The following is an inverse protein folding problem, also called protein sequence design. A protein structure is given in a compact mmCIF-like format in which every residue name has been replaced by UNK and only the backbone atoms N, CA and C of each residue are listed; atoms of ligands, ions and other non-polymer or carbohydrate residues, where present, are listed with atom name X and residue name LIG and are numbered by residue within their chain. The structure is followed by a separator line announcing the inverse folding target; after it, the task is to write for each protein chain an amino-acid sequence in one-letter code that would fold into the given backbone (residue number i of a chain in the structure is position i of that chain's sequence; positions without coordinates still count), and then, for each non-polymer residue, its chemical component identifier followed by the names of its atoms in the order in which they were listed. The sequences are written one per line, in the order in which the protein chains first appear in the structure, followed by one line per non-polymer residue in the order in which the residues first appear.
data_IF_068116792018
#
_entry.id   IF_068116792018
#
_cell.length_a   1.000
_cell.length_b   1.000
_cell.length_c   1.000
_cell.angle_alpha   90.00
_cell.angle_beta   90.00
_cell.angle_gamma   90.00
#
_symmetry.space_group_name_H-M   'P 1'
#
loop_
_entity.id
_entity.type
_entity.pdbx_description
1 polymer ?
#
# COMPACT_ATOMS: atom_id res chain seq x y z
N UNK A 1 21.39 -8.59 -21.01
CA UNK A 1 20.60 -7.98 -19.73
C UNK A 1 19.00 -8.36 -20.17
N UNK A 2 18.71 -9.17 -19.55
CA UNK A 2 16.82 -9.26 -19.91
C UNK A 2 16.23 -8.28 -19.23
N UNK A 3 14.63 -8.41 -20.96
CA UNK A 3 14.11 -6.94 -20.72
C UNK A 3 12.74 -6.66 -18.79
N UNK A 4 13.06 -7.67 -18.36
CA UNK A 4 12.48 -7.87 -17.15
C UNK A 4 13.36 -7.09 -16.13
N UNK A 5 14.48 -7.22 -16.27
CA UNK A 5 15.57 -7.10 -15.58
C UNK A 5 15.13 -5.48 -15.68
N UNK A 6 15.60 -4.80 -17.03
CA UNK A 6 16.18 -3.21 -16.94
C UNK A 6 14.13 -2.69 -16.91
N UNK A 7 13.12 -3.17 -16.93
CA UNK A 7 11.74 -2.95 -16.23
C UNK A 7 12.57 -2.44 -14.54
N UNK A 8 12.43 -3.94 -13.92
CA UNK A 8 12.85 -3.39 -12.58
C UNK A 8 13.84 -2.15 -11.99
N UNK A 9 14.71 -2.68 -12.75
CA UNK A 9 15.93 -1.35 -12.75
C UNK A 9 14.96 -0.24 -12.42
N UNK A 10 15.02 0.03 -13.54
CA UNK A 10 14.01 1.43 -14.06
C UNK A 10 12.92 2.00 -13.05
N UNK A 11 12.22 0.99 -12.79
CA UNK A 11 11.46 1.11 -11.50
C UNK A 11 12.08 1.76 -10.15
N UNK A 12 13.28 0.90 -9.48
CA UNK A 12 13.96 1.24 -8.76
C UNK A 12 14.66 2.32 -9.17
N UNK A 13 15.48 2.94 -9.79
CA UNK A 13 15.73 4.01 -10.24
C UNK A 13 14.64 5.04 -9.84
N UNK A 14 13.63 5.04 -10.59
CA UNK A 14 12.37 6.16 -9.64
C UNK A 14 11.67 5.86 -8.66
N UNK A 15 12.50 4.96 -7.64
CA UNK A 15 11.77 5.00 -6.23
C UNK A 15 10.42 4.49 -6.32
N UNK A 16 10.00 4.16 -7.21
CA UNK A 16 8.65 3.43 -7.13
C UNK A 16 8.56 2.13 -6.61
N UNK A 17 6.99 2.12 -5.84
CA UNK A 17 6.94 1.01 -4.70
C UNK A 17 7.42 -0.50 -5.41
N UNK A 18 7.25 -1.09 -4.05
CA UNK A 18 7.39 -2.76 -4.55
C UNK A 18 6.57 -3.30 -5.26
N UNK A 19 5.52 -2.78 -5.15
CA UNK A 19 4.02 -3.02 -5.30
C UNK A 19 4.01 -2.72 -6.76
N UNK A 20 4.25 -1.53 -7.03
CA UNK A 20 4.03 -1.09 -8.85
C UNK A 20 5.05 -2.29 -9.47
N UNK A 21 6.10 -2.45 -9.11
CA UNK A 21 6.82 -3.69 -9.46
C UNK A 21 6.75 -4.69 -10.34
N UNK A 22 5.69 -5.12 -8.81
CA UNK A 22 5.15 -6.75 -9.20
C UNK A 22 4.04 -6.58 -9.93
N UNK A 23 3.14 -5.38 -9.68
CA UNK A 23 2.17 -4.48 -10.71
C UNK A 23 2.57 -5.24 -12.40
N UNK A 24 3.82 -3.93 -12.70
CA UNK A 24 3.85 -3.62 -13.76
C UNK A 24 4.94 -5.14 -14.36
N UNK A 25 5.57 -5.89 -13.88
CA UNK A 25 6.35 -7.06 -14.20
C UNK A 25 5.11 -7.98 -14.50
N UNK A 26 4.52 -7.63 -14.12
CA UNK A 26 3.25 -9.04 -14.66
C UNK A 26 2.30 -8.87 -15.45
N UNK A 27 2.26 -7.15 -15.73
CA UNK A 27 1.56 -6.78 -16.93
C UNK A 27 2.29 -7.02 -18.03
N UNK A 28 3.44 -6.23 -18.23
CA UNK A 28 4.48 -6.19 -19.37
C UNK A 28 4.70 -8.22 -19.53
N UNK A 29 4.84 -9.37 -18.46
CA UNK A 29 5.08 -10.26 -19.22
C UNK A 29 3.52 -10.77 -19.58
N UNK A 30 2.23 -10.76 -19.13
CA UNK A 30 1.23 -10.92 -19.65
C UNK A 30 0.75 -10.66 -21.18
N UNK A 31 1.49 -9.21 -21.34
CA UNK A 31 1.42 -8.56 -22.81
C UNK A 31 2.77 -9.13 -23.96
N UNK A 32 3.68 -9.44 -23.44
CA UNK A 32 4.94 -10.23 -24.09
C UNK A 32 4.42 -11.77 -24.44
N UNK A 33 3.43 -12.54 -23.29
CA UNK A 33 2.63 -13.93 -23.51
C UNK A 33 1.76 -13.48 -24.79
N UNK A 34 1.15 -12.80 -24.36
CA UNK A 34 -0.49 -12.24 -25.69
C UNK A 34 0.37 -12.31 -27.12
N UNK A 35 1.55 -11.98 -27.17
CA UNK A 35 1.92 -11.33 -28.79
C UNK A 35 2.89 -12.97 -28.88
N UNK A 36 3.18 -13.83 -28.11
CA UNK A 36 3.78 -15.18 -28.80
C UNK A 36 5.48 -14.75 -28.45
N UNK A 37 5.45 -14.11 -27.06
CA UNK A 37 6.98 -13.73 -26.84
C UNK A 37 7.56 -12.98 -27.54
N UNK A 38 7.02 -12.28 -28.60
CA UNK A 38 8.17 -11.40 -29.31
C UNK A 38 8.60 -10.18 -28.61
N UNK A 39 9.54 -9.55 -28.84
CA UNK A 39 10.62 -8.37 -28.12
C UNK A 39 9.44 -7.23 -28.46
N UNK A 40 9.07 -6.42 -27.41
CA UNK A 40 8.04 -5.28 -26.98
C UNK A 40 8.77 -4.47 -28.25
N UNK A 41 10.18 -4.06 -28.59
CA UNK A 41 10.38 -2.96 -29.74
C UNK A 41 10.26 -3.24 -30.89
N UNK A 42 9.35 -4.73 -31.83
CA UNK A 42 9.06 -5.05 -32.99
C UNK A 42 7.60 -5.08 -32.54
N UNK A 43 7.01 -3.99 -31.42
CA UNK A 43 5.64 -4.20 -31.34
C UNK A 43 5.04 -2.75 -31.23
N UNK A 44 3.90 -2.37 -31.61
CA UNK A 44 3.59 -1.23 -31.86
C UNK A 44 1.79 -0.73 -31.54
N UNK A 45 1.60 0.27 -31.81
CA UNK A 45 0.08 0.47 -31.83
C UNK A 45 -0.90 -0.86 -31.95
N UNK A 46 -0.47 -1.59 -32.40
CA UNK A 46 -1.58 -2.87 -33.07
C UNK A 46 -1.45 -3.76 -32.17
N UNK A 47 -0.32 -4.26 -31.55
CA UNK A 47 -0.09 -5.04 -31.10
C UNK A 47 -0.88 -4.81 -29.29
N UNK A 48 -0.35 -3.53 -28.75
CA UNK A 48 -0.81 -2.63 -27.71
C UNK A 48 -2.38 -2.65 -27.62
N UNK A 49 -3.26 -2.12 -28.92
CA UNK A 49 -4.55 -2.26 -29.11
C UNK A 49 -5.46 -2.93 -28.78
N UNK A 50 -4.78 -4.26 -29.31
CA UNK A 50 -5.37 -5.94 -29.67
C UNK A 50 -5.27 -6.52 -28.17
N UNK A 51 -3.94 -5.94 -27.91
CA UNK A 51 -4.18 -6.87 -25.66
C UNK A 51 -5.00 -5.78 -24.88
N UNK A 52 -5.11 -5.08 -25.09
CA UNK A 52 -6.50 -3.71 -24.52
C UNK A 52 -7.57 -4.35 -24.68
N UNK A 53 -7.73 -4.28 -25.67
CA UNK A 53 -9.48 -4.86 -26.57
C UNK A 53 -9.31 -6.30 -25.66
N UNK A 54 -8.39 -6.87 -26.00
CA UNK A 54 -8.75 -8.47 -25.31
C UNK A 54 -8.86 -8.54 -23.78
N UNK A 55 -8.33 -7.57 -23.35
CA UNK A 55 -8.32 -7.71 -21.76
C UNK A 55 -9.93 -7.17 -21.40
N UNK A 56 -10.16 -6.20 -21.70
CA UNK A 56 -11.74 -5.55 -21.79
C UNK A 56 -12.77 -6.54 -22.50
N UNK A 57 -12.62 -6.64 -23.65
CA UNK A 57 -13.44 -7.81 -24.17
C UNK A 57 -13.70 -9.36 -23.61
N UNK A 58 -12.71 -10.57 -23.91
CA UNK A 58 -12.56 -11.70 -23.38
C UNK A 58 -12.76 -12.09 -22.09
N UNK A 59 -11.55 -11.18 -21.02
CA UNK A 59 -11.15 -11.62 -19.70
C UNK A 59 -12.21 -10.03 -19.21
N UNK A 60 -13.07 -10.10 -19.53
CA UNK A 60 -14.34 -8.50 -18.93
C UNK A 60 -13.73 -7.82 -17.58
N UNK A 61 -12.26 -7.04 -17.60
CA UNK A 61 -11.34 -6.81 -16.57
C UNK A 61 -12.35 -5.79 -16.02
N UNK A 62 -12.21 -4.99 -14.57
CA UNK A 62 -12.50 -4.06 -14.21
C UNK A 62 -11.62 -2.85 -14.64
N UNK A 63 -12.27 -1.92 -15.04
CA UNK A 63 -11.55 -0.44 -15.35
C UNK A 63 -10.46 -0.23 -14.54
N UNK A 64 -10.03 -0.32 -13.49
CA UNK A 64 -9.17 0.31 -12.71
C UNK A 64 -7.91 -1.10 -13.38
N UNK A 65 -8.39 -2.23 -13.31
CA UNK A 65 -7.59 -3.28 -13.59
C UNK A 65 -6.95 -2.90 -15.30
N UNK A 66 -7.45 -2.48 -15.96
CA UNK A 66 -7.36 -2.27 -17.34
C UNK A 66 -6.54 -1.02 -17.35
N UNK A 67 -6.54 0.37 -16.36
CA UNK A 67 -6.00 1.62 -16.42
C UNK A 67 -4.41 1.00 -15.74
N UNK A 68 -4.16 0.07 -15.33
CA UNK A 68 -2.82 -0.52 -14.39
C UNK A 68 -2.28 -1.32 -15.50
N UNK A 69 -2.65 -2.17 -16.34
CA UNK A 69 -2.13 -2.74 -17.38
C UNK A 69 -1.49 -1.38 -18.62
N UNK A 70 -2.60 -0.51 -18.82
CA UNK A 70 -2.33 0.55 -19.86
C UNK A 70 -0.99 1.04 -19.03
N UNK A 71 -0.44 1.54 -17.57
CA UNK A 71 -0.24 2.65 -16.85
C UNK A 71 1.36 1.78 -17.21
N UNK A 72 1.23 0.35 -16.87
CA UNK A 72 2.22 -0.35 -17.17
C UNK A 72 3.21 -0.45 -18.84
N UNK A 73 2.24 -0.66 -19.70
CA UNK A 73 2.86 -0.59 -20.98
C UNK A 73 3.38 0.74 -21.18
N UNK A 74 2.61 2.07 -20.80
CA UNK A 74 3.30 3.08 -21.19
C UNK A 74 4.31 3.17 -20.30
N UNK A 75 4.75 3.06 -19.45
CA UNK A 75 6.38 2.76 -18.96
C UNK A 75 7.13 1.73 -19.45
N UNK A 76 6.20 0.23 -20.04
CA UNK A 76 7.35 0.07 -20.65
C UNK A 76 7.92 0.83 -22.31
N UNK A 77 6.94 1.43 -22.51
CA UNK A 77 7.66 2.01 -23.65
C UNK A 77 8.13 3.35 -23.87
N UNK A 78 7.93 4.30 -23.17
CA UNK A 78 8.45 5.11 -22.17
C UNK A 78 9.45 5.44 -21.82
N UNK A 79 9.67 4.80 -20.32
CA UNK A 79 10.77 4.89 -19.33
C UNK A 79 11.94 4.00 -19.60
N UNK A 80 11.51 2.69 -20.47
CA UNK A 80 12.41 1.47 -20.38
C UNK A 80 12.77 1.44 -21.81
N UNK A 81 12.33 1.37 -22.90
CA UNK A 81 12.45 1.28 -24.15
C UNK A 81 12.55 2.73 -25.02
N UNK A 82 12.69 4.05 -23.99
CA UNK A 82 12.77 5.25 -24.84
C UNK A 82 11.96 5.31 -26.00
N UNK A 83 10.95 5.02 -26.32
CA UNK A 83 10.01 4.86 -27.63
C UNK A 83 9.08 6.34 -27.21
N UNK A 84 8.68 7.06 -28.19
CA UNK A 84 7.85 7.50 -28.11
C UNK A 84 6.52 7.00 -28.72
N UNK A 85 5.30 7.40 -28.39
CA UNK A 85 4.47 6.74 -28.84
C UNK A 85 2.94 8.20 -28.87
N UNK A 86 3.23 8.25 -29.75
CA UNK A 86 2.42 9.78 -30.03
C UNK A 86 0.95 9.54 -29.61
N UNK A 87 0.36 8.08 -30.37
CA UNK A 87 -0.77 7.13 -30.37
C UNK A 87 -1.30 6.77 -29.24
N UNK A 88 -0.78 6.41 -28.35
CA UNK A 88 -1.12 6.04 -27.12
C UNK A 88 -2.11 6.98 -26.34
N UNK A 89 -1.52 8.11 -26.64
CA UNK A 89 -2.97 9.60 -25.57
C UNK A 89 -4.18 9.18 -26.48
N UNK A 90 -4.68 8.67 -27.56
CA UNK A 90 -5.91 8.70 -28.22
C UNK A 90 -6.27 7.32 -27.62
N UNK A 91 -5.79 5.89 -27.02
CA UNK A 91 -6.23 5.06 -26.17
C UNK A 91 -6.95 5.48 -25.38
N UNK A 92 -8.38 4.84 -25.67
CA UNK A 92 -9.72 5.51 -24.74
C UNK A 92 -9.67 4.85 -23.81
N UNK A 93 -9.05 5.57 -22.41
CA UNK A 93 -8.93 5.18 -20.99
C UNK A 93 -10.60 4.89 -20.63
N UNK A 94 -11.09 3.89 -19.75
CA UNK A 94 -12.15 3.57 -19.71
C UNK A 94 -12.35 4.31 -18.39
N UNK A 95 -13.65 5.12 -18.20
CA UNK A 95 -14.08 6.12 -17.47
C UNK A 95 -14.42 5.61 -16.24
N UNK A 96 -13.74 6.08 -15.24
CA UNK A 96 -13.83 5.22 -13.78
C UNK A 96 -15.38 5.73 -13.07
N UNK A 97 -16.00 4.76 -13.11
CA UNK A 97 -17.32 4.66 -12.28
C UNK A 97 -17.23 4.84 -10.97
N UNK A 98 -17.08 6.11 -10.78
CA UNK A 98 -17.33 7.00 -9.63
C UNK A 98 -18.19 6.63 -8.41
N UNK A 99 -17.25 5.51 -7.33
CA UNK A 99 -17.64 4.29 -6.46
C UNK A 99 -18.00 5.77 -5.23
N UNK A 100 -19.28 6.17 -5.02
CA UNK A 100 -20.18 6.58 -3.66
C UNK A 100 -18.96 6.33 -2.99
N UNK A 101 -18.86 6.76 -1.54
CA UNK A 101 -18.00 6.16 -0.29
C UNK A 101 -19.15 5.65 0.43
N UNK A 102 -19.62 4.20 0.66
CA UNK A 102 -20.66 3.84 1.99
C UNK A 102 -19.68 4.31 2.89
N UNK A 103 -20.52 5.29 3.60
CA UNK A 103 -19.88 5.25 5.08
C UNK A 103 -20.62 4.89 6.00
N UNK A 104 -19.75 4.49 7.01
CA UNK A 104 -20.82 3.36 8.15
C UNK A 104 -21.05 4.74 9.13
N UNK A 105 -22.67 4.49 9.40
CA UNK A 105 -23.35 5.11 10.18
C UNK A 105 -22.57 5.07 11.90
N UNK A 106 -22.65 6.15 12.66
CA UNK A 106 -22.30 6.16 13.87
C UNK A 106 -22.88 5.30 14.71
N UNK A 107 -23.64 4.27 14.55
CA UNK A 107 -24.33 3.21 15.17
C UNK A 107 -23.71 1.80 14.63
N UNK A 108 -23.80 1.71 13.28
CA UNK A 108 -22.71 1.01 13.00
C UNK A 108 -21.19 0.56 13.57
N UNK A 109 -20.62 1.96 13.58
CA UNK A 109 -19.13 1.89 14.14
C UNK A 109 -18.86 1.64 15.06
N UNK A 110 -20.25 1.87 15.84
CA UNK A 110 -20.05 1.09 17.54
C UNK A 110 -20.43 -0.56 17.76
N UNK A 111 -21.18 -0.92 16.72
CA UNK A 111 -21.19 -2.25 16.65
C UNK A 111 -20.34 -3.04 16.21
N UNK A 112 -19.66 -2.31 15.27
CA UNK A 112 -18.41 -3.17 14.70
C UNK A 112 -16.98 -2.94 16.06
N UNK A 113 -17.18 -2.30 16.74
CA UNK A 113 -16.11 -1.41 17.84
C UNK A 113 -16.82 -2.58 19.19
N UNK A 114 -17.77 -2.67 19.23
CA UNK A 114 -18.66 -3.98 20.29
C UNK A 114 -18.18 -5.13 19.97
N UNK A 115 -17.78 -6.18 18.47
CA UNK A 115 -17.40 -6.89 18.36
C UNK A 115 -16.23 -7.36 17.79
N UNK A 116 -15.21 -6.38 17.94
CA UNK A 116 -13.72 -6.72 18.11
C UNK A 116 -13.44 -6.59 19.29
N UNK A 117 -12.21 -7.54 19.48
CA UNK A 117 -11.44 -7.32 20.44
C UNK A 117 -10.00 -7.31 20.75
N UNK A 118 -9.38 -7.55 21.63
CA UNK A 118 -7.64 -6.96 21.40
C UNK A 118 -7.22 -6.48 20.56
N UNK A 119 -6.04 -6.90 20.17
CA UNK A 119 -5.17 -5.29 19.32
C UNK A 119 -5.85 -4.91 18.11
N UNK A 120 -6.95 -5.71 17.53
CA UNK A 120 -7.44 -5.40 16.16
C UNK A 120 -8.69 -4.53 16.57
N UNK A 121 -9.47 -4.68 17.83
CA UNK A 121 -9.97 -3.53 18.22
C UNK A 121 -9.44 -1.85 18.45
N UNK A 122 -8.04 -2.78 18.97
CA UNK A 122 -7.78 -1.28 19.30
C UNK A 122 -6.69 -0.41 17.91
N UNK A 123 -6.63 -1.10 17.23
CA UNK A 123 -6.54 -0.97 15.69
C UNK A 123 -7.26 -0.52 14.57
N UNK A 124 -8.85 -0.95 15.01
CA UNK A 124 -9.85 -0.42 14.20
C UNK A 124 -9.95 0.62 14.90
N UNK A 125 -10.10 1.20 16.09
CA UNK A 125 -10.27 3.10 16.79
C UNK A 125 -8.95 3.36 16.64
N UNK A 126 -7.95 2.72 16.31
CA UNK A 126 -6.95 3.55 15.66
C UNK A 126 -7.16 4.74 14.65
N UNK A 127 -7.80 3.35 13.44
CA UNK A 127 -7.99 4.02 12.29
C UNK A 127 -8.95 4.91 12.44
N UNK A 128 -10.10 4.73 12.91
CA UNK A 128 -11.43 5.56 13.17
C UNK A 128 -10.96 6.98 13.48
N UNK A 129 -10.07 7.14 14.54
CA UNK A 129 -10.17 7.72 15.58
C UNK A 129 -8.67 9.02 14.55
N UNK A 130 -7.98 8.49 14.06
CA UNK A 130 -7.17 9.49 13.58
C UNK A 130 -6.91 9.85 12.20
N UNK A 131 -8.05 8.62 11.62
CA UNK A 131 -7.99 8.82 10.10
C UNK A 131 -6.41 7.88 9.29
N UNK A 132 -5.33 7.55 10.01
CA UNK A 132 -4.63 6.79 9.47
C UNK A 132 -5.02 5.66 8.12
N UNK A 133 -4.24 5.40 7.62
CA UNK A 133 -4.48 4.19 6.49
C UNK A 133 -4.15 2.90 7.02
N UNK A 134 -4.54 2.06 6.95
CA UNK A 134 -4.23 0.51 6.99
C UNK A 134 -2.82 0.57 7.15
N UNK A 135 -2.15 0.28 5.95
CA UNK A 135 -0.75 0.87 6.22
C UNK A 135 0.45 1.46 7.06
N UNK A 136 -0.49 2.50 7.41
CA UNK A 136 0.41 3.46 8.07
C UNK A 136 0.33 3.26 9.38
N UNK A 137 -1.31 2.74 9.89
CA UNK A 137 -1.19 2.53 10.77
C UNK A 137 -0.42 0.94 11.60
N UNK A 138 -0.38 0.48 10.46
CA UNK A 138 0.36 -1.25 10.72
C UNK A 138 1.78 -1.19 10.81
N UNK A 139 2.31 0.00 10.30
CA UNK A 139 3.99 0.54 10.15
C UNK A 139 4.28 1.38 11.23
N UNK A 140 3.20 2.09 11.66
CA UNK A 140 3.26 3.04 13.29
C UNK A 140 4.81 2.45 13.77
N UNK A 141 5.71 3.26 14.43
CA UNK A 141 6.78 2.92 15.10
C UNK A 141 6.53 3.64 16.44
N UNK A 142 6.98 3.06 17.67
CA UNK A 142 6.77 4.04 18.83
C UNK A 142 7.80 5.22 18.66
N UNK A 143 8.51 5.87 17.87
CA UNK A 143 9.03 6.91 17.85
C UNK A 143 8.43 7.96 16.99
N UNK A 144 7.18 7.34 16.45
CA UNK A 144 6.10 8.35 15.86
C UNK A 144 4.76 8.74 16.49
N UNK A 145 4.65 8.48 18.34
CA UNK A 145 3.94 8.56 18.68
C UNK A 145 4.55 9.27 20.02
N UNK A 146 3.43 10.49 20.49
CA UNK A 146 4.25 11.51 21.12
C UNK A 146 2.61 11.84 22.24
N UNK A 147 3.03 11.41 22.90
CA UNK A 147 1.99 11.08 24.49
C UNK A 147 1.37 12.44 24.73
N UNK A 148 2.97 12.99 24.66
CA UNK A 148 2.48 14.30 25.25
C UNK A 148 1.79 15.31 24.92
N UNK A 149 1.88 15.60 23.59
CA UNK A 149 1.45 16.65 22.23
C UNK A 149 0.37 16.03 21.90
N UNK A 150 0.07 14.69 22.35
CA UNK A 150 -0.98 13.68 21.58
C UNK A 150 -0.89 14.13 20.20
N UNK A 151 0.18 13.29 19.26
CA UNK A 151 0.57 13.03 17.93
C UNK A 151 0.59 12.12 17.71
N UNK A 152 0.62 11.89 16.37
CA UNK A 152 1.22 10.82 15.68
C UNK A 152 1.50 11.28 13.99
N UNK A 153 3.24 10.84 14.00
CA UNK A 153 3.58 11.45 13.45
C UNK A 153 3.75 10.39 11.96
N UNK A 154 2.86 10.57 10.57
CA UNK A 154 3.13 9.83 9.82
C UNK A 154 3.86 10.30 8.85
N UNK A 155 5.05 8.92 8.74
CA UNK A 155 5.84 9.13 7.49
C UNK A 155 5.52 8.07 6.43
N UNK A 156 6.39 9.20 5.35
CA UNK A 156 5.90 8.14 4.04
C UNK A 156 4.41 8.21 3.53
N UNK A 157 3.95 9.02 3.76
CA UNK A 157 2.51 9.33 3.62
C UNK A 157 2.39 9.96 1.80
N UNK A 158 1.38 10.08 1.25
CA UNK A 158 1.08 10.22 -0.23
C UNK A 158 1.76 11.26 -1.00
N UNK A 159 2.90 10.56 -1.81
CA UNK A 159 3.89 11.69 -2.26
C UNK A 159 5.29 11.81 -1.46
N UNK A 160 5.28 10.74 -0.50
CA UNK A 160 6.75 11.13 0.85
C UNK A 160 6.65 12.34 1.50
N UNK A 161 5.93 12.68 1.59
CA UNK A 161 5.31 13.47 2.69
C UNK A 161 5.02 13.04 3.82
N UNK A 162 5.49 13.34 5.13
CA UNK A 162 5.23 13.23 6.57
C UNK A 162 4.19 14.43 6.68
N UNK A 163 3.58 13.54 7.64
CA UNK A 163 2.00 14.59 8.12
C UNK A 163 1.99 14.22 9.75
N UNK A 164 1.35 14.97 10.52
CA UNK A 164 0.93 14.97 11.48
C UNK A 164 -0.76 14.47 11.75
N UNK A 165 -1.17 14.41 12.76
CA UNK A 165 -2.48 13.51 13.13
C UNK A 165 -2.85 13.85 14.75
N UNK A 166 -3.79 13.81 14.87
CA UNK A 166 -4.12 14.38 16.18
C UNK A 166 -4.59 12.56 17.20
N UNK A 167 -3.67 12.25 18.20
CA UNK A 167 -4.26 11.73 19.13
C UNK A 167 -5.45 11.68 19.79
N UNK A 168 -6.38 10.72 19.73
CA UNK A 168 -7.51 10.53 20.48
C UNK A 168 -7.04 10.62 21.82
N UNK A 169 -7.60 11.10 23.32
CA UNK A 169 -7.23 10.55 24.89
C UNK A 169 -7.45 9.18 25.01
N UNK A 170 -8.56 8.92 24.31
CA UNK A 170 -9.46 7.02 24.64
C UNK A 170 -8.46 6.40 24.31
N UNK A 171 -7.54 6.79 23.38
CA UNK A 171 -6.75 5.66 22.87
C UNK A 171 -5.07 5.49 23.69
N UNK A 172 -4.97 7.03 24.42
CA UNK A 172 -3.41 6.88 24.11
C UNK A 172 -2.95 6.03 25.84
N UNK A 173 -4.15 5.01 26.99
CA UNK A 173 -4.24 4.37 27.43
C UNK A 173 -3.92 3.12 27.14
N UNK A 174 -4.89 2.54 26.32
CA UNK A 174 -4.82 1.31 25.59
C UNK A 174 -3.22 1.32 24.55
N UNK A 175 -3.09 2.24 23.99
CA UNK A 175 -1.59 2.80 22.81
C UNK A 175 -0.66 2.07 23.99
N UNK A 176 -0.34 2.63 25.01
CA UNK A 176 0.41 2.61 26.07
C UNK A 176 0.66 0.95 26.50
N UNK A 177 -0.51 0.65 26.58
CA UNK A 177 -0.16 -0.66 27.11
C UNK A 177 -0.17 -1.72 26.12
N UNK A 178 -0.60 -1.67 24.52
CA UNK A 178 0.17 -2.36 23.64
C UNK A 178 1.59 -2.17 23.45
N UNK A 179 2.24 -0.42 23.53
CA UNK A 179 3.61 -0.69 23.91
C UNK A 179 4.06 -1.45 24.54
N UNK A 180 3.91 -1.40 25.54
CA UNK A 180 4.52 -2.25 26.75
C UNK A 180 4.32 -3.76 26.43
N UNK A 181 3.38 -4.09 25.99
CA UNK A 181 3.12 -5.60 25.49
C UNK A 181 4.01 -6.00 23.84
N UNK A 182 4.50 -4.88 23.09
CA UNK A 182 5.45 -5.37 21.88
C UNK A 182 6.78 -5.21 22.48
N UNK A 183 7.06 -4.09 23.90
CA UNK A 183 8.45 -4.41 24.15
C UNK A 183 8.76 -5.43 24.99
N UNK A 184 7.95 -6.35 25.30
CA UNK A 184 8.06 -7.40 26.29
C UNK A 184 8.25 -8.75 25.16
N UNK A 185 7.69 -8.71 24.33
CA UNK A 185 8.27 -9.50 22.82
C UNK A 185 9.30 -9.28 22.28
N UNK A 186 9.79 -8.25 22.57
CA UNK A 186 10.95 -7.36 21.65
C UNK A 186 12.01 -7.84 22.66
N UNK A 187 11.95 -7.84 23.54
CA UNK A 187 12.84 -8.19 24.90
C UNK A 187 13.21 -9.93 24.97
N UNK A 188 12.00 -10.54 24.39
CA UNK A 188 11.85 -11.55 24.39
C UNK A 188 12.71 -12.34 23.06
N UNK A 189 12.38 -12.03 21.81
CA UNK A 189 13.09 -12.07 20.45
C UNK A 189 14.40 -12.05 20.67
N UNK A 190 15.28 -10.54 21.68
CA UNK A 190 16.24 -10.49 21.55
C UNK A 190 16.96 -10.98 22.24
N UNK A 191 16.41 -11.70 23.35
CA UNK A 191 17.38 -12.94 24.44
C UNK A 191 17.21 -14.00 23.50
N UNK A 192 16.17 -14.58 22.36
CA UNK A 192 16.14 -15.44 21.72
C UNK A 192 17.16 -15.20 20.58
N UNK A 193 17.71 -14.22 20.54
CA UNK A 193 18.86 -14.25 19.32
C UNK A 193 17.99 -13.91 17.72
N UNK A 194 16.54 -13.69 17.76
CA UNK A 194 15.67 -13.49 16.48
C UNK A 194 16.43 -12.31 15.80
N UNK A 195 16.27 -12.19 14.47
CA UNK A 195 16.75 -10.75 13.81
C UNK A 195 15.06 -10.11 13.73
N UNK A 196 15.65 -8.73 14.58
CA UNK A 196 13.98 -8.11 14.64
C UNK A 196 13.15 -7.34 13.60
N UNK A 197 12.53 -6.83 13.36
CA UNK A 197 11.56 -6.36 12.63
C UNK A 197 11.86 -5.79 11.28
N UNK A 198 11.62 -5.69 10.52
CA UNK A 198 11.74 -5.23 9.00
C UNK A 198 11.82 -3.55 8.73
N UNK A 199 13.33 -3.10 8.62
CA UNK A 199 13.22 -1.69 8.34
C UNK A 199 13.55 -1.31 6.70
N UNK A 200 12.60 -0.49 6.60
CA UNK A 200 12.52 0.49 5.02
C UNK A 200 14.19 1.18 4.82
N UNK A 201 14.44 0.86 3.90
CA UNK A 201 15.73 1.91 3.21
C UNK A 201 16.81 1.24 4.19
N UNK A 202 18.01 2.11 4.09
CA UNK A 202 19.39 2.00 4.69
C UNK A 202 19.08 2.77 6.02
N UNK A 203 18.28 2.64 6.71
CA UNK A 203 18.27 3.04 8.23
C UNK A 203 18.59 1.46 9.10
N UNK A 204 18.60 0.72 8.31
CA UNK A 204 19.42 -0.58 8.82
C UNK A 204 20.57 0.16 9.13
N UNK A 205 21.16 0.51 8.26
CA UNK A 205 22.81 0.75 8.53
C UNK A 205 23.12 1.79 9.52
N UNK A 206 22.00 2.84 9.54
CA UNK A 206 22.12 4.02 10.26
C UNK A 206 21.71 3.74 12.13
N UNK A 207 20.31 2.77 12.17
CA UNK A 207 20.46 2.74 13.51
C UNK A 207 20.33 1.66 14.05
N UNK A 208 21.47 1.06 14.94
CA UNK A 208 21.61 0.10 15.28
C UNK A 208 20.78 -0.71 16.70
N UNK A 209 19.92 0.66 17.20
CA UNK A 209 19.40 0.17 18.56
C UNK A 209 18.18 0.90 18.27
N UNK A 210 16.87 0.04 18.92
CA UNK A 210 15.90 0.58 19.63
C UNK A 210 14.55 0.73 18.52
N UNK A 211 14.27 0.48 17.58
CA UNK A 211 13.04 0.24 16.98
C UNK A 211 11.83 -0.80 17.16
N UNK A 212 11.16 -0.45 17.97
CA UNK A 212 9.96 -1.68 17.85
C UNK A 212 9.02 -1.41 16.91
N UNK A 213 8.20 -2.07 16.29
CA UNK A 213 6.58 -1.56 15.99
C UNK A 213 5.71 -1.83 16.84
N UNK A 214 4.57 -0.28 17.05
CA UNK A 214 3.25 -0.75 17.66
C UNK A 214 2.52 -1.76 17.91
N UNK A 215 2.47 -2.41 16.58
CA UNK A 215 1.96 -4.04 16.00
C UNK A 215 2.62 -4.62 15.88
N UNK A 216 3.22 -5.38 16.64
CA UNK A 216 3.83 -6.64 16.19
C UNK A 216 3.30 -7.83 15.42
N UNK A 217 3.16 -7.36 14.12
CA UNK A 217 3.19 -8.56 13.25
C UNK A 217 4.57 -8.84 12.98
N UNK A 218 4.93 -10.84 13.01
CA UNK A 218 5.19 -11.61 12.64
C UNK A 218 5.55 -11.65 11.16
N UNK A 219 6.32 -9.97 10.92
CA UNK A 219 6.62 -10.08 9.92
C UNK A 219 8.33 -10.10 9.49
N UNK A 220 8.88 -11.04 10.02
CA UNK A 220 9.97 -11.85 9.17
C UNK A 220 9.96 -12.62 8.40
N UNK A 221 10.00 -12.69 7.21
CA UNK A 221 10.16 -13.40 5.75
C UNK A 221 9.44 -13.30 4.83
N UNK A 222 9.96 -12.33 3.94
CA UNK A 222 9.58 -12.34 2.25
C UNK A 222 8.98 -13.42 1.87
N UNK A 223 7.97 -14.48 2.34
CA UNK A 223 8.42 -15.58 1.57
C UNK A 223 6.88 -16.39 2.32
N UNK A 224 6.24 -15.84 3.29
CA UNK A 224 4.69 -16.13 3.51
C UNK A 224 3.75 -15.62 3.90
N UNK A 225 3.03 -15.17 2.71
CA UNK A 225 1.57 -14.32 2.87
C UNK A 225 1.08 -15.81 2.01
N UNK A 226 0.01 -16.36 2.70
CA UNK A 226 -0.96 -17.21 2.33
C UNK A 226 -2.43 -16.59 3.63
N UNK A 227 -1.88 -16.50 4.25
CA UNK A 227 -3.10 -17.07 5.23
C UNK A 227 -4.37 -15.58 5.71
N UNK A 228 -3.72 -14.01 5.07
CA UNK A 228 -3.99 -12.99 5.73
C UNK A 228 -5.01 -12.02 4.49
N UNK A 229 -5.22 -12.83 3.70
CA UNK A 229 -5.53 -12.64 2.20
C UNK A 229 -6.90 -13.33 2.51
N UNK A 230 -7.79 -12.77 2.79
CA UNK A 230 -9.39 -13.72 2.99
C UNK A 230 -10.57 -12.25 3.42
N UNK A 231 -10.31 -11.05 3.99
CA UNK A 231 -10.69 -9.89 4.07
C UNK A 231 -10.22 -8.65 2.88
N UNK A 232 -10.24 -8.69 1.63
CA UNK A 232 -10.07 -8.26 1.13
C UNK A 232 -11.71 -6.99 0.37
N UNK A 233 -12.58 -7.01 1.04
CA UNK A 233 -13.52 -6.18 0.74
C UNK A 233 -14.15 -5.02 0.63
N UNK A 234 -13.11 -4.21 2.19
CA UNK A 234 -13.75 -3.09 1.92
C UNK A 234 -12.81 -1.84 1.73
N UNK A 235 -13.25 -0.89 0.77
CA UNK A 235 -12.63 0.21 -0.09
C UNK A 235 -12.44 1.10 0.78
N UNK A 236 -11.47 1.13 1.89
CA UNK A 236 -11.01 2.11 2.59
C UNK A 236 -11.17 3.96 1.91
N UNK A 237 -11.79 4.41 1.71
CA UNK A 237 -11.76 5.59 0.74
C UNK A 237 -12.84 6.10 1.31
N UNK A 238 -13.63 7.18 2.24
CA UNK A 238 -14.32 7.92 2.34
C UNK A 238 -14.32 8.36 3.71
N UNK A 239 -13.93 8.67 4.72
CA UNK A 239 -13.86 8.92 6.47
C UNK A 239 -13.03 10.42 5.79
N UNK A 240 -13.40 11.81 5.55
CA UNK A 240 -12.74 12.61 5.55
C UNK A 240 -14.02 14.07 5.32
N UNK A 241 -15.06 14.37 6.19
CA UNK A 241 -15.29 15.65 6.13
C UNK A 241 -16.63 15.78 7.01
N UNK A 242 -16.42 16.29 8.51
CA UNK A 242 -16.97 17.44 9.06
C UNK A 242 -16.92 17.10 10.51
N UNK A 243 -15.87 18.32 10.73
CA UNK A 243 -16.15 19.34 12.08
C UNK A 243 -15.32 20.40 11.90
N UNK A 244 -15.66 21.11 11.43
CA UNK A 244 -15.36 22.87 12.02
C UNK A 244 -16.61 23.45 12.27
N UNK A 245 -16.70 24.09 13.55
CA UNK A 245 -17.56 25.39 13.45
C UNK A 245 -18.63 25.20 13.95
N UNK A 246 -19.14 25.29 15.53
CA UNK A 246 -20.23 25.94 15.99
C UNK A 246 -19.53 26.38 17.38
N UNK A 247 -18.89 27.37 17.30
CA UNK A 247 -19.04 28.44 18.40
C UNK A 247 -18.88 29.92 17.56
#
# INVERSE_FOLDING_TARGET
MRLLDQVRERIRYKHYSIRTEEAYVYWVRCFIRFNQLKHPRDMGSAEVTAFLSWLAAERGVAPSTHKQALSALLFLYRDVLEIDLPWMNDILRPKDRVRVPTVLSVGEVARLFAALEGPMALLARLLYGTGLRLMEALRLRVKDVDFDRREIVVRDGKGGKDRRVMLPDSLAAPLKDQLAHARLIWTQDCESGLPGVFMPDALDRKEKQGQTTVFIHHHTCKKKMPDFCMFSGFTAGGICKTNRGLS
#
